data_IF_678250375726
#
_entry.id   IF_678250375726
#
_cell.length_a   1.000
_cell.length_b   1.000
_cell.length_c   1.000
_cell.angle_alpha   90.00
_cell.angle_beta   90.00
_cell.angle_gamma   90.00
#
_symmetry.space_group_name_H-M   'P 1'
#
loop_
_entity.id
_entity.type
_entity.pdbx_description
1 polymer ?
#
# COMPACT_ATOMS: atom_id res chain seq x y z
N UNK A 1 2.83 44.56 -56.49
CA UNK A 1 3.98 45.10 -55.34
C UNK A 1 3.22 45.84 -54.64
N UNK A 2 3.93 45.81 -53.53
CA UNK A 2 3.51 46.33 -52.34
C UNK A 2 4.44 47.57 -52.03
N UNK A 3 4.12 48.81 -52.24
CA UNK A 3 5.12 50.10 -52.31
C UNK A 3 5.02 50.42 -50.65
N UNK A 4 6.21 50.08 -50.18
CA UNK A 4 6.74 50.48 -49.17
C UNK A 4 6.47 52.17 -48.92
N UNK A 5 5.76 52.20 -47.97
CA UNK A 5 5.20 53.65 -47.61
C UNK A 5 6.51 54.75 -47.11
N UNK A 6 6.93 55.79 -47.67
CA UNK A 6 8.43 56.05 -46.83
C UNK A 6 7.49 57.31 -46.40
N UNK A 7 8.21 57.64 -45.00
CA UNK A 7 7.95 58.32 -43.96
C UNK A 7 8.16 59.93 -44.56
N UNK A 8 7.27 60.69 -44.20
CA UNK A 8 7.10 61.79 -44.23
C UNK A 8 8.51 62.07 -43.43
N UNK A 9 9.32 63.24 -44.49
CA UNK A 9 10.55 64.00 -43.37
C UNK A 9 10.06 64.69 -42.96
N UNK A 10 9.30 64.65 -41.41
CA UNK A 10 8.94 65.70 -41.00
C UNK A 10 9.53 64.97 -39.35
N UNK A 11 9.99 66.35 -38.41
CA UNK A 11 10.79 66.44 -36.97
C UNK A 11 9.76 65.60 -36.12
N UNK A 12 8.44 66.05 -35.73
CA UNK A 12 7.53 65.21 -35.15
C UNK A 12 6.97 63.87 -35.44
N UNK A 13 7.25 63.15 -37.00
CA UNK A 13 6.83 61.83 -37.07
C UNK A 13 8.28 61.22 -36.67
N UNK A 14 9.31 61.54 -37.03
CA UNK A 14 10.96 61.04 -36.60
C UNK A 14 10.80 60.85 -34.67
N UNK A 15 10.41 61.76 -34.29
CA UNK A 15 10.29 61.64 -32.75
C UNK A 15 9.80 60.34 -32.17
N UNK A 16 8.43 60.59 -32.94
CA UNK A 16 7.44 59.78 -32.37
C UNK A 16 8.14 57.90 -32.48
N UNK A 17 8.62 57.76 -33.77
CA UNK A 17 9.55 57.07 -34.42
C UNK A 17 10.55 56.24 -33.68
N UNK A 18 11.01 57.43 -32.99
CA UNK A 18 12.41 56.74 -32.48
C UNK A 18 11.69 56.61 -30.83
N UNK A 19 10.83 57.00 -30.57
CA UNK A 19 10.41 56.56 -29.00
C UNK A 19 9.75 55.28 -29.57
N UNK A 20 8.98 55.08 -30.14
CA UNK A 20 8.28 54.16 -30.45
C UNK A 20 9.10 52.90 -30.17
N UNK A 21 10.54 52.78 -31.43
CA UNK A 21 11.26 52.25 -31.89
C UNK A 21 12.10 51.77 -30.30
N UNK A 22 12.02 52.58 -29.46
CA UNK A 22 13.11 52.44 -28.26
C UNK A 22 11.74 51.54 -27.07
N UNK A 23 10.64 51.52 -27.16
CA UNK A 23 9.45 51.18 -26.60
C UNK A 23 10.08 49.62 -26.93
N UNK A 24 9.56 49.52 -28.23
CA UNK A 24 9.81 48.12 -29.18
C UNK A 24 10.70 47.31 -28.71
N UNK A 25 12.38 47.74 -28.81
CA UNK A 25 13.12 47.38 -27.97
C UNK A 25 13.20 47.06 -26.81
N UNK A 26 12.85 47.68 -25.82
CA UNK A 26 12.40 47.66 -24.47
C UNK A 26 11.70 46.32 -24.09
N UNK A 27 10.45 46.70 -24.85
CA UNK A 27 9.38 44.93 -25.20
C UNK A 27 9.90 44.10 -25.35
N UNK A 28 10.93 44.10 -26.62
CA UNK A 28 11.29 42.44 -26.84
C UNK A 28 12.71 42.21 -25.90
N UNK A 29 13.33 42.96 -25.26
CA UNK A 29 14.09 42.54 -23.71
C UNK A 29 13.30 41.82 -22.99
N UNK A 30 12.02 42.69 -22.32
CA UNK A 30 11.61 42.33 -21.11
C UNK A 30 10.77 40.66 -21.87
N UNK A 31 10.27 40.31 -23.05
CA UNK A 31 9.75 39.42 -23.58
C UNK A 31 10.70 38.08 -24.00
N UNK A 32 11.96 38.11 -24.40
CA UNK A 32 12.95 37.39 -24.00
C UNK A 32 13.09 37.23 -22.77
N UNK A 33 13.15 37.84 -21.49
CA UNK A 33 13.08 37.11 -20.52
C UNK A 33 12.07 36.68 -19.79
N UNK A 34 10.50 36.71 -19.69
CA UNK A 34 9.71 36.13 -19.67
C UNK A 34 9.25 35.17 -20.37
N UNK A 35 9.63 34.75 -21.85
CA UNK A 35 9.65 33.20 -22.27
C UNK A 35 11.05 32.79 -21.58
N UNK A 36 12.16 32.86 -20.91
CA UNK A 36 12.92 32.56 -20.55
C UNK A 36 12.50 32.00 -19.48
N UNK A 37 11.83 32.86 -18.63
CA UNK A 37 11.29 32.43 -16.76
C UNK A 37 10.37 31.56 -16.90
N UNK A 38 9.17 31.99 -17.87
CA UNK A 38 7.87 31.75 -17.88
C UNK A 38 7.83 29.74 -18.29
N UNK A 39 9.29 29.77 -19.52
CA UNK A 39 9.65 28.40 -19.88
C UNK A 39 10.16 27.22 -18.60
N UNK A 40 11.09 27.79 -17.93
CA UNK A 40 11.37 27.43 -16.86
C UNK A 40 10.28 26.71 -15.93
N UNK A 41 9.56 27.99 -15.68
CA UNK A 41 8.47 27.24 -14.46
C UNK A 41 7.31 26.57 -15.32
N UNK A 42 7.04 26.92 -16.25
CA UNK A 42 6.24 25.83 -17.13
C UNK A 42 6.98 23.98 -17.11
N UNK A 43 8.51 24.09 -17.44
CA UNK A 43 9.29 22.82 -16.48
C UNK A 43 8.94 22.44 -15.47
N UNK A 44 8.90 23.33 -14.87
CA UNK A 44 9.11 22.69 -13.01
C UNK A 44 7.56 22.13 -13.22
N UNK A 45 6.33 23.11 -13.66
CA UNK A 45 4.89 22.59 -13.51
C UNK A 45 5.30 20.98 -13.90
N UNK A 46 5.47 20.63 -15.23
CA UNK A 46 4.93 19.15 -15.96
C UNK A 46 5.58 18.56 -15.17
N UNK A 47 7.06 18.77 -14.49
CA UNK A 47 7.90 18.21 -13.43
C UNK A 47 6.89 17.54 -12.41
N UNK A 48 6.42 18.43 -11.50
CA UNK A 48 4.89 18.18 -10.42
C UNK A 48 3.98 17.67 -10.63
N UNK A 49 3.65 17.95 -11.86
CA UNK A 49 2.38 17.31 -12.36
C UNK A 49 2.65 15.71 -12.66
N UNK A 50 3.68 15.50 -13.21
CA UNK A 50 4.03 13.76 -13.39
C UNK A 50 4.27 13.33 -12.12
N UNK A 51 5.24 13.92 -11.08
CA UNK A 51 5.25 13.49 -9.61
C UNK A 51 4.19 13.22 -8.98
N UNK A 52 3.14 13.92 -9.27
CA UNK A 52 1.82 13.97 -8.38
C UNK A 52 1.30 13.13 -9.00
N UNK A 53 1.34 12.53 -10.45
CA UNK A 53 0.43 11.51 -10.69
C UNK A 53 1.07 10.25 -9.93
N UNK A 54 2.49 10.18 -10.30
CA UNK A 54 3.38 9.19 -9.94
C UNK A 54 3.02 8.58 -8.32
N UNK A 55 3.29 9.44 -7.61
CA UNK A 55 3.02 9.48 -6.08
C UNK A 55 1.18 9.47 -5.28
N UNK A 56 0.25 9.17 -6.68
CA UNK A 56 -1.34 8.77 -6.42
C UNK A 56 -1.38 7.68 -6.40
N UNK A 57 -0.65 7.04 -7.61
CA UNK A 57 -0.43 5.53 -8.46
C UNK A 57 0.27 4.84 -6.79
N UNK A 58 1.62 5.20 -6.04
CA UNK A 58 1.70 4.45 -5.48
C UNK A 58 1.44 4.63 -3.86
N UNK A 59 0.22 5.74 -3.75
CA UNK A 59 -0.48 5.52 -2.40
C UNK A 59 -0.98 4.53 -2.41
N UNK A 60 -1.74 4.61 -3.51
CA UNK A 60 -2.81 3.24 -3.61
C UNK A 60 -2.30 2.25 -3.41
N UNK A 61 -1.03 1.72 -4.48
CA UNK A 61 -0.63 0.41 -3.71
C UNK A 61 -0.15 0.36 -2.61
N UNK A 62 0.67 1.34 -1.89
CA UNK A 62 1.02 1.16 -0.61
C UNK A 62 0.10 0.95 0.41
N UNK A 63 -1.26 1.22 0.11
CA UNK A 63 -2.42 0.87 1.24
C UNK A 63 -3.19 -0.67 0.89
N UNK A 64 -2.85 -1.52 -0.02
CA UNK A 64 -3.62 -2.52 -0.57
C UNK A 64 -2.16 -3.23 -0.06
N UNK A 65 -0.78 -2.97 -0.25
CA UNK A 65 0.53 -3.81 0.13
C UNK A 65 0.47 -3.68 1.82
N UNK A 66 0.08 -2.40 2.42
CA UNK A 66 -0.39 -2.39 3.88
C UNK A 66 -0.62 -3.51 4.85
N UNK A 67 -2.16 -3.66 3.60
CA UNK A 67 -3.20 -4.38 4.58
C UNK A 67 -2.98 -5.33 4.52
N UNK A 68 -2.50 -6.16 3.11
CA UNK A 68 -2.33 -7.31 2.93
C UNK A 68 -1.15 -7.88 4.10
N UNK A 69 -0.22 -7.37 4.29
CA UNK A 69 0.84 -7.64 5.06
C UNK A 69 0.29 -7.45 6.34
N UNK A 70 -0.10 -6.52 7.02
CA UNK A 70 -1.23 -7.02 8.46
C UNK A 70 -2.38 -7.86 8.62
N UNK A 71 -2.81 -8.52 7.52
CA UNK A 71 -3.52 -9.12 7.31
C UNK A 71 -2.59 -10.76 7.74
N UNK A 72 -1.10 -10.95 6.95
CA UNK A 72 -0.69 -12.04 7.11
C UNK A 72 0.04 -11.89 9.00
N UNK A 73 0.09 -11.07 9.20
CA UNK A 73 1.12 -10.29 10.74
C UNK A 73 -0.21 -10.59 11.91
N UNK A 74 -1.35 -10.73 11.69
CA UNK A 74 -2.17 -10.69 12.12
C UNK A 74 -2.67 -12.71 12.56
N UNK A 75 -2.84 -12.90 11.02
CA UNK A 75 -2.60 -14.64 11.01
C UNK A 75 -1.26 -15.16 11.92
N UNK A 76 -0.50 -14.79 11.40
CA UNK A 76 0.53 -15.28 12.60
C UNK A 76 0.73 -15.51 13.60
N UNK A 77 0.37 -14.07 14.11
CA UNK A 77 -0.07 -14.08 15.45
C UNK A 77 -0.91 -14.48 16.20
N UNK A 78 -1.96 -14.59 15.21
CA UNK A 78 -2.99 -15.86 16.15
C UNK A 78 -2.97 -17.23 16.18
N UNK A 79 -1.69 -17.76 15.14
CA UNK A 79 -0.97 -19.20 14.84
C UNK A 79 -0.26 -19.43 15.86
N UNK A 80 0.46 -18.49 16.04
CA UNK A 80 1.75 -18.23 17.50
C UNK A 80 1.22 -18.42 18.49
N UNK A 81 -0.19 -17.89 19.19
CA UNK A 81 -1.14 -18.11 19.97
C UNK A 81 -1.56 -19.08 20.40
N UNK A 82 -2.10 -19.51 19.07
CA UNK A 82 -3.00 -21.20 19.26
C UNK A 82 -1.51 -22.28 19.37
N UNK A 83 -0.33 -21.95 18.97
CA UNK A 83 0.65 -23.04 19.29
C UNK A 83 1.34 -23.03 20.47
N UNK A 84 0.85 -21.67 21.15
CA UNK A 84 1.64 -21.46 22.82
C UNK A 84 0.23 -22.05 23.53
N UNK A 85 -0.70 -22.26 23.28
CA UNK A 85 -1.69 -22.42 24.19
C UNK A 85 -1.61 -24.28 23.85
N UNK A 86 -1.96 -24.77 22.69
CA UNK A 86 -1.13 -26.18 22.25
C UNK A 86 0.22 -26.36 23.54
N UNK A 87 0.85 -25.75 23.47
CA UNK A 87 2.12 -26.15 23.91
C UNK A 87 1.75 -26.18 25.40
N UNK A 88 1.21 -25.03 26.01
CA UNK A 88 0.38 -25.26 27.57
C UNK A 88 0.33 -26.57 27.49
N UNK A 89 -0.94 -26.70 26.44
CA UNK A 89 -1.93 -27.79 27.18
C UNK A 89 -1.23 -28.90 27.38
N UNK A 90 -0.35 -29.41 26.17
CA UNK A 90 0.81 -30.74 25.93
C UNK A 90 1.58 -30.34 27.24
N UNK A 91 1.95 -29.60 28.05
CA UNK A 91 2.91 -29.65 29.02
C UNK A 91 2.22 -29.36 30.44
N UNK A 92 1.34 -29.51 30.37
CA UNK A 92 -0.08 -29.61 30.87
C UNK A 92 -0.11 -30.82 31.89
N UNK A 93 -0.03 -31.07 32.81
CA UNK A 93 -0.70 -32.65 33.43
C UNK A 93 -1.61 -32.94 33.96
N UNK A 94 -2.44 -31.96 34.00
CA UNK A 94 -3.79 -31.88 34.26
C UNK A 94 -4.67 -32.24 32.69
N UNK A 95 -4.21 -31.37 31.62
CA UNK A 95 -5.24 -31.29 30.63
C UNK A 95 -4.39 -32.73 30.03
N UNK A 96 -3.49 -33.27 30.45
CA UNK A 96 -3.35 -34.85 29.73
C UNK A 96 -4.03 -35.89 30.62
N UNK A 97 -4.29 -35.81 31.93
CA UNK A 97 -5.29 -36.54 32.80
C UNK A 97 -6.24 -36.38 32.07
N UNK A 98 -7.34 -35.52 32.08
CA UNK A 98 -8.49 -35.17 31.07
C UNK A 98 -9.06 -35.98 29.67
N UNK A 99 -7.50 -35.46 29.08
CA UNK A 99 -7.34 -36.15 27.28
C UNK A 99 -7.77 -37.87 28.02
N UNK A 100 -6.66 -37.87 28.93
CA UNK A 100 -6.68 -39.73 28.89
C UNK A 100 -8.22 -40.00 29.92
N UNK A 101 -8.71 -39.61 30.55
CA UNK A 101 -9.85 -40.06 31.13
C UNK A 101 -11.01 -39.95 30.06
N UNK A 102 -11.00 -38.64 29.21
CA UNK A 102 -12.31 -38.44 28.22
C UNK A 102 -11.59 -39.36 26.87
N UNK A 103 -10.94 -39.32 26.21
CA UNK A 103 -10.66 -39.87 25.22
C UNK A 103 -9.87 -41.71 25.48
N UNK A 104 -9.51 -42.00 26.55
CA UNK A 104 -8.97 -42.81 25.85
C UNK A 104 -9.66 -44.15 27.48
N UNK A 105 -10.53 -43.64 28.22
CA UNK A 105 -11.21 -44.34 29.58
C UNK A 105 -9.80 -44.26 30.60
N UNK A 106 -9.01 -44.00 30.66
CA UNK A 106 -7.98 -43.67 32.09
C UNK A 106 -8.98 -43.60 33.31
N UNK A 107 -8.80 -44.72 34.36
CA UNK A 107 -9.28 -44.54 35.63
C UNK A 107 -8.12 -44.91 36.59
N UNK A 108 -8.07 -44.02 37.83
CA UNK A 108 -7.15 -44.18 39.01
C UNK A 108 -7.51 -45.61 39.56
N UNK A 109 -6.69 -46.10 40.59
CA UNK A 109 -7.16 -47.69 41.98
C UNK A 109 -7.97 -46.66 42.66
N UNK A 110 -9.65 -47.79 42.43
CA UNK A 110 -10.48 -47.32 43.33
C UNK A 110 -11.54 -46.68 42.43
N UNK A 111 -11.36 -46.04 40.69
CA UNK A 111 -12.37 -45.68 40.18
C UNK A 111 -13.13 -46.84 39.71
N UNK A 112 -14.41 -46.16 39.34
CA UNK A 112 -15.27 -47.36 38.36
C UNK A 112 -16.11 -46.36 36.96
N UNK A 113 -15.59 -46.92 35.82
CA UNK A 113 -15.90 -46.09 34.70
C UNK A 113 -17.52 -46.72 34.26
N UNK A 114 -18.45 -45.83 34.51
CA UNK A 114 -19.93 -46.40 33.59
C UNK A 114 -19.84 -45.06 31.53
N UNK A 115 -20.24 -46.45 31.08
CA UNK A 115 -20.29 -46.27 29.90
C UNK A 115 -22.04 -45.88 29.61
N UNK A 116 -22.43 -45.01 29.18
CA UNK A 116 -23.78 -44.67 29.31
C UNK A 116 -23.83 -45.13 27.64
N UNK A 117 -24.90 -45.31 27.60
CA UNK A 117 -25.47 -46.20 26.18
C UNK A 117 -25.83 -44.86 24.94
N UNK A 118 -24.74 -44.19 24.52
CA UNK A 118 -24.71 -43.38 23.50
C UNK A 118 -23.23 -42.87 23.27
N UNK A 119 -22.55 -43.20 24.05
CA UNK A 119 -21.17 -42.65 24.12
C UNK A 119 -20.44 -43.70 23.00
N UNK A 120 -21.21 -44.02 21.90
CA UNK A 120 -20.00 -44.87 20.97
C UNK A 120 -19.25 -44.14 20.44
N UNK A 121 -18.54 -43.28 20.27
CA UNK A 121 -18.18 -42.56 19.51
C UNK A 121 -16.34 -42.66 19.64
N UNK A 122 -15.88 -42.94 20.06
CA UNK A 122 -14.38 -43.67 20.63
C UNK A 122 -14.04 -45.21 20.26
N UNK A 123 -14.90 -45.73 20.23
CA UNK A 123 -14.41 -47.39 19.80
C UNK A 123 -13.76 -47.65 18.28
N UNK A 124 -14.01 -46.33 17.45
CA UNK A 124 -14.09 -46.38 15.75
C UNK A 124 -12.55 -45.91 15.55
N UNK A 125 -12.48 -44.75 16.66
CA UNK A 125 -10.84 -44.09 16.07
C UNK A 125 -9.39 -44.96 15.56
N UNK A 126 -9.28 -45.79 17.01
CA UNK A 126 -7.76 -46.58 17.30
C UNK A 126 -7.66 -48.20 16.15
N UNK A 127 -8.62 -48.20 15.46
CA UNK A 127 -8.90 -49.06 14.11
C UNK A 127 -8.11 -49.00 13.01
N UNK A 128 -8.24 -47.61 12.53
CA UNK A 128 -7.85 -47.05 10.74
C UNK A 128 -6.00 -46.60 10.95
N UNK A 129 -5.21 -46.88 11.89
CA UNK A 129 -3.73 -46.83 11.33
C UNK A 129 -2.93 -47.54 11.89
N UNK A 130 -3.77 -49.05 11.36
CA UNK A 130 -1.94 -50.30 10.98
C UNK A 130 -2.70 -50.43 9.98
N UNK A 131 -2.53 -50.18 8.28
CA UNK A 131 -2.85 -50.98 7.23
C UNK A 131 -2.67 -49.99 6.04
N UNK A 132 -1.74 -49.62 6.12
CA UNK A 132 -1.38 -49.51 4.45
C UNK A 132 0.21 -49.40 4.50
N UNK A 133 0.72 -50.83 3.69
CA UNK A 133 2.18 -50.64 3.61
C UNK A 133 2.15 -51.01 2.07
#
# INVERSE_FOLDING_TARGET
>A
MNKKVENIGNTYTSAKNKKKQQQQMRKRVVRKRITLFGGILLLIIIILAIMLVTQKQSNNEDSVERQQKEQKYQKQQDEELALKEQLNNLNDKDYIEKVARDDYYLSNDGEVIFKLPGDNKSDTKSKAQNDDK
#
